data_IF_902035315195
#
_entry.id   IF_902035315195
#
_cell.length_a   1.000
_cell.length_b   1.000
_cell.length_c   1.000
_cell.angle_alpha   90.00
_cell.angle_beta   90.00
_cell.angle_gamma   90.00
#
_symmetry.space_group_name_H-M   'P 1'
#
loop_
_entity.id
_entity.type
_entity.pdbx_description
1 polymer ?
#
# COMPACT_ATOMS: atom_id res chain seq x y z
N UNK A 1 29.91 -22.24 -19.09
CA UNK A 1 28.72 -23.62 -18.50
C UNK A 1 27.85 -23.15 -17.17
N UNK A 2 26.67 -23.43 -17.58
CA UNK A 2 25.30 -22.77 -16.72
C UNK A 2 25.51 -23.60 -15.73
N UNK A 3 24.76 -23.65 -14.77
CA UNK A 3 24.28 -23.99 -13.35
C UNK A 3 23.52 -24.71 -13.82
N UNK A 4 22.57 -24.59 -15.01
CA UNK A 4 21.78 -25.65 -15.90
C UNK A 4 22.41 -26.76 -16.16
N UNK A 5 23.71 -26.73 -16.43
CA UNK A 5 24.29 -27.67 -17.37
C UNK A 5 24.92 -28.48 -15.96
N UNK A 6 25.56 -28.11 -14.61
CA UNK A 6 25.71 -28.76 -13.63
C UNK A 6 24.28 -29.78 -13.44
N UNK A 7 23.62 -29.48 -12.99
CA UNK A 7 22.15 -29.73 -12.75
C UNK A 7 21.93 -30.82 -13.29
N UNK A 8 21.97 -30.68 -14.90
CA UNK A 8 21.77 -31.67 -15.82
C UNK A 8 22.55 -33.16 -16.04
N UNK A 9 23.96 -32.76 -15.08
CA UNK A 9 24.82 -33.84 -15.35
C UNK A 9 24.61 -34.51 -13.89
N UNK A 10 23.86 -34.12 -13.09
CA UNK A 10 24.00 -35.18 -11.18
C UNK A 10 22.36 -35.75 -11.47
N UNK A 11 21.59 -35.20 -12.51
CA UNK A 11 20.40 -35.96 -12.47
C UNK A 11 20.93 -37.33 -13.73
N UNK A 12 20.76 -38.68 -12.98
CA UNK A 12 20.97 -39.71 -13.56
C UNK A 12 19.44 -40.17 -14.84
N UNK A 13 20.02 -40.74 -16.02
CA UNK A 13 18.31 -40.96 -17.09
C UNK A 13 17.17 -41.00 -16.59
N UNK A 14 17.48 -42.08 -15.26
CA UNK A 14 16.29 -42.92 -14.76
C UNK A 14 15.27 -42.17 -14.11
N UNK A 15 15.88 -40.79 -13.29
CA UNK A 15 15.13 -40.00 -12.61
C UNK A 15 14.01 -39.16 -13.32
N UNK A 16 15.19 -38.85 -14.72
CA UNK A 16 14.66 -37.79 -15.37
C UNK A 16 13.46 -38.89 -16.45
N UNK A 17 13.39 -39.94 -17.03
CA UNK A 17 12.27 -40.55 -17.01
C UNK A 17 11.22 -40.53 -16.58
N UNK A 18 11.53 -41.11 -15.14
CA UNK A 18 9.97 -40.84 -14.05
C UNK A 18 9.54 -39.80 -14.19
N UNK A 19 10.27 -38.39 -13.86
CA UNK A 19 10.03 -37.12 -14.00
C UNK A 19 8.99 -36.86 -15.04
N UNK A 20 9.57 -37.17 -16.51
CA UNK A 20 9.07 -36.97 -18.03
C UNK A 20 8.20 -37.89 -18.11
N UNK A 21 7.58 -39.18 -17.44
CA UNK A 21 6.38 -39.70 -17.40
C UNK A 21 5.53 -38.98 -16.34
N UNK A 22 5.79 -38.38 -15.52
CA UNK A 22 4.76 -38.09 -14.35
C UNK A 22 4.42 -36.42 -15.04
N UNK A 23 5.28 -35.74 -16.35
CA UNK A 23 4.87 -34.29 -16.40
C UNK A 23 3.60 -34.45 -17.64
N UNK A 24 2.92 -35.39 -17.94
CA UNK A 24 1.95 -35.09 -18.96
C UNK A 24 0.72 -35.56 -17.36
N UNK A 25 1.03 -36.08 -16.76
CA UNK A 25 0.11 -36.46 -15.69
C UNK A 25 -0.58 -34.68 -14.87
N UNK A 26 0.42 -33.82 -14.74
CA UNK A 26 0.39 -32.80 -13.59
C UNK A 26 0.08 -31.01 -14.38
N UNK A 27 -0.73 -30.79 -14.12
CA UNK A 27 -0.78 -29.34 -14.73
C UNK A 27 0.29 -28.41 -14.11
N UNK A 28 0.74 -27.51 -15.35
CA UNK A 28 1.89 -26.41 -14.21
C UNK A 28 1.71 -26.38 -12.62
N UNK A 29 0.43 -25.81 -12.35
CA UNK A 29 0.26 -25.54 -11.20
C UNK A 29 -0.10 -26.03 -10.08
N UNK A 30 -0.05 -27.55 -10.57
CA UNK A 30 0.04 -28.82 -9.39
C UNK A 30 1.89 -28.67 -9.25
N UNK A 31 2.31 -28.73 -10.25
CA UNK A 31 4.26 -28.79 -9.77
C UNK A 31 4.32 -27.53 -9.04
N UNK A 32 4.05 -26.34 -9.21
CA UNK A 32 4.12 -25.22 -8.52
C UNK A 32 3.69 -25.07 -6.94
N UNK A 33 2.27 -25.81 -6.83
CA UNK A 33 2.08 -26.05 -5.63
C UNK A 33 2.97 -26.95 -4.49
N UNK A 34 3.32 -28.20 -5.61
CA UNK A 34 4.32 -29.15 -5.10
C UNK A 34 5.55 -28.28 -4.58
N UNK A 35 6.00 -27.71 -5.55
CA UNK A 35 7.20 -26.53 -5.66
C UNK A 35 7.10 -25.75 -3.41
N UNK A 36 5.80 -25.14 -4.07
CA UNK A 36 5.22 -24.74 -2.54
C UNK A 36 6.05 -25.67 -1.32
N UNK A 37 5.08 -26.65 -1.15
CA UNK A 37 5.10 -27.46 -0.21
C UNK A 37 6.60 -28.14 0.24
N UNK A 38 7.54 -28.19 -0.88
CA UNK A 38 8.87 -28.23 -0.55
C UNK A 38 9.52 -27.32 -0.21
N UNK A 39 9.36 -26.11 -0.42
CA UNK A 39 9.81 -24.79 0.20
C UNK A 39 9.23 -24.41 1.61
N UNK A 40 8.10 -24.72 1.80
CA UNK A 40 7.77 -24.79 3.16
C UNK A 40 8.29 -25.66 4.36
N UNK A 41 8.42 -27.18 3.63
CA UNK A 41 8.82 -28.16 4.57
C UNK A 41 10.57 -27.61 4.75
N UNK A 42 11.50 -27.21 3.98
CA UNK A 42 12.94 -26.83 4.13
C UNK A 42 12.47 -25.55 5.16
N UNK A 43 11.35 -24.61 5.38
CA UNK A 43 11.15 -23.51 6.27
C UNK A 43 11.25 -24.05 7.69
N UNK A 44 10.32 -24.89 7.86
CA UNK A 44 10.19 -25.73 8.83
C UNK A 44 11.41 -26.12 9.33
N UNK A 45 12.17 -26.68 8.56
CA UNK A 45 13.12 -27.60 9.10
C UNK A 45 14.28 -26.75 9.53
N UNK A 46 14.42 -25.43 8.84
CA UNK A 46 15.26 -24.55 9.11
C UNK A 46 15.56 -23.55 10.54
N UNK A 47 13.51 -23.47 10.62
CA UNK A 47 13.33 -22.83 11.63
C UNK A 47 13.85 -24.22 13.36
N UNK A 48 13.21 -25.40 12.85
CA UNK A 48 13.64 -26.20 13.88
C UNK A 48 14.73 -26.53 14.34
N UNK A 49 15.62 -26.21 13.05
CA UNK A 49 17.46 -26.08 13.24
C UNK A 49 17.79 -25.40 14.03
N UNK A 50 17.16 -24.00 13.90
CA UNK A 50 18.14 -22.45 14.18
C UNK A 50 19.10 -22.23 13.64
N UNK A 51 18.38 -22.34 11.77
CA UNK A 51 19.27 -22.15 10.71
C UNK A 51 19.39 -20.59 10.93
N UNK A 52 20.97 -20.04 10.15
CA UNK A 52 20.90 -18.97 9.74
C UNK A 52 19.61 -18.26 8.96
N UNK A 53 19.63 -16.47 8.84
CA UNK A 53 18.15 -15.82 9.15
C UNK A 53 18.56 -15.65 7.32
N UNK A 54 19.35 -16.25 6.63
CA UNK A 54 19.62 -16.06 5.51
C UNK A 54 19.36 -16.82 4.65
N UNK A 55 19.47 -18.03 5.53
CA UNK A 55 18.63 -19.28 4.35
C UNK A 55 17.14 -19.29 4.70
N UNK A 56 16.41 -18.61 5.90
CA UNK A 56 15.49 -18.48 6.21
C UNK A 56 14.72 -17.76 4.67
N UNK A 57 15.90 -16.13 4.54
CA UNK A 57 15.08 -15.22 3.71
C UNK A 57 15.10 -15.48 2.74
N UNK A 58 16.22 -16.49 1.96
CA UNK A 58 16.67 -16.90 0.71
C UNK A 58 14.91 -18.00 0.42
N UNK A 59 14.67 -18.77 1.26
CA UNK A 59 13.37 -19.17 1.18
C UNK A 59 12.00 -18.76 1.01
N UNK A 60 11.79 -17.41 2.03
CA UNK A 60 10.93 -17.26 2.04
C UNK A 60 10.76 -15.93 0.81
N UNK A 61 11.85 -15.66 0.28
CA UNK A 61 12.35 -14.98 -1.24
C UNK A 61 11.72 -15.61 -2.27
N UNK A 62 12.16 -17.37 -2.76
CA UNK A 62 11.80 -18.30 -3.47
C UNK A 62 10.15 -17.86 -3.38
N UNK A 63 9.47 -18.33 -1.87
CA UNK A 63 7.91 -18.70 -2.10
C UNK A 63 7.28 -17.30 -2.55
N UNK A 64 7.77 -16.40 -2.27
CA UNK A 64 7.76 -14.83 -3.05
C UNK A 64 7.81 -14.28 -4.10
N UNK A 65 8.62 -15.27 -4.88
CA UNK A 65 8.58 -15.55 -6.47
C UNK A 65 7.81 -16.09 -7.04
N UNK A 66 7.16 -17.39 -6.77
CA UNK A 66 6.16 -17.88 -7.10
C UNK A 66 4.85 -17.91 -7.10
N UNK A 67 4.52 -16.32 -6.41
CA UNK A 67 3.21 -16.08 -5.75
C UNK A 67 2.42 -15.75 -7.08
N UNK A 68 2.41 -15.29 -8.12
CA UNK A 68 1.55 -15.30 -9.46
C UNK A 68 1.02 -16.72 -9.84
N UNK A 69 1.78 -17.63 -9.48
CA UNK A 69 1.36 -18.41 -10.17
C UNK A 69 0.28 -19.66 -9.59
N UNK A 70 0.27 -19.29 -8.00
CA UNK A 70 -0.28 -19.82 -6.94
C UNK A 70 -1.63 -19.58 -6.96
N UNK A 71 -2.60 -20.36 -6.93
CA UNK A 71 -4.25 -20.61 -6.91
C UNK A 71 -4.50 -19.40 -5.59
N UNK A 72 -5.53 -18.87 -6.37
CA UNK A 72 -5.85 -18.16 -4.84
C UNK A 72 -6.84 -19.12 -3.78
N UNK A 73 -6.99 -20.20 -4.02
CA UNK A 73 -7.87 -21.15 -2.95
C UNK A 73 -7.31 -21.99 -2.61
N UNK A 74 -5.77 -21.82 -2.55
CA UNK A 74 -4.75 -22.61 -2.11
C UNK A 74 -4.50 -22.97 -0.71
N UNK A 75 -5.44 -23.41 0.51
CA UNK A 75 -5.59 -23.58 1.39
C UNK A 75 -4.96 -24.80 2.00
N UNK A 76 -4.09 -25.63 1.14
CA UNK A 76 -2.92 -26.64 2.00
C UNK A 76 -2.17 -26.25 2.73
N UNK A 77 -1.37 -25.68 1.78
CA UNK A 77 -0.05 -24.99 2.20
C UNK A 77 0.20 -23.99 2.62
N UNK A 78 -0.55 -22.50 2.03
CA UNK A 78 -0.33 -21.34 2.34
C UNK A 78 -0.75 -21.01 3.77
N UNK A 79 -1.66 -21.40 4.42
CA UNK A 79 -2.01 -21.85 5.61
C UNK A 79 -0.77 -21.74 6.80
N UNK A 80 0.01 -22.62 6.63
CA UNK A 80 1.06 -23.12 7.17
C UNK A 80 2.43 -22.25 7.10
N UNK A 81 2.81 -21.17 5.79
CA UNK A 81 3.55 -20.49 5.93
C UNK A 81 3.41 -19.39 6.74
N UNK A 82 2.26 -19.10 6.82
CA UNK A 82 1.67 -17.79 7.54
C UNK A 82 1.83 -18.08 9.48
N UNK A 83 1.32 -19.03 9.45
CA UNK A 83 1.84 -19.87 10.92
C UNK A 83 3.33 -19.76 11.20
N UNK A 84 4.43 -20.02 9.93
CA UNK A 84 5.76 -20.46 10.64
C UNK A 84 6.34 -18.47 10.81
N UNK A 85 5.64 -17.93 10.67
CA UNK A 85 6.53 -16.34 10.02
C UNK A 85 6.32 -15.85 11.35
N UNK A 86 5.95 -16.08 12.62
CA UNK A 86 6.27 -15.27 13.99
C UNK A 86 7.28 -16.34 14.57
N UNK A 87 7.56 -17.34 13.57
CA UNK A 87 8.78 -18.26 14.38
C UNK A 87 10.20 -18.14 13.74
N UNK A 88 10.22 -17.43 12.37
CA UNK A 88 10.78 -16.69 11.97
C UNK A 88 12.72 -15.96 13.03
N UNK A 89 13.57 -16.09 12.44
CA UNK A 89 14.66 -15.49 12.84
C UNK A 89 14.96 -14.13 12.30
N UNK A 90 14.19 -13.25 13.34
CA UNK A 90 14.05 -11.80 12.73
C UNK A 90 15.28 -11.17 13.36
N UNK A 91 16.61 -11.51 13.62
CA UNK A 91 17.61 -10.92 13.61
C UNK A 91 18.22 -9.99 12.94
N UNK A 92 18.05 -10.02 11.90
CA UNK A 92 17.97 -9.10 10.31
C UNK A 92 16.56 -8.13 9.34
N UNK A 93 17.41 -6.42 9.69
CA UNK A 93 16.37 -6.43 8.77
C UNK A 93 15.84 -6.92 7.36
N UNK A 94 16.55 -7.28 6.84
CA UNK A 94 16.68 -7.69 5.33
C UNK A 94 15.77 -9.07 5.29
N UNK A 95 15.67 -9.80 6.50
CA UNK A 95 14.75 -10.97 6.55
C UNK A 95 13.08 -10.40 6.85
N UNK A 96 13.39 -9.52 7.58
CA UNK A 96 11.48 -8.34 7.91
C UNK A 96 11.24 -7.93 6.95
N UNK A 97 12.58 -7.03 5.82
CA UNK A 97 11.83 -6.75 4.37
C UNK A 97 11.10 -7.69 3.76
N UNK A 98 12.03 -8.93 3.48
CA UNK A 98 11.18 -9.95 2.85
C UNK A 98 10.36 -10.20 2.97
N UNK A 99 10.08 -10.68 4.18
CA UNK A 99 8.92 -11.13 4.81
C UNK A 99 7.30 -10.33 4.46
N UNK A 100 8.22 -8.50 4.45
CA UNK A 100 7.18 -7.51 4.29
C UNK A 100 6.42 -7.70 2.76
N UNK A 101 7.23 -7.88 2.19
CA UNK A 101 7.18 -7.99 0.86
C UNK A 101 6.23 -9.30 0.13
N UNK A 102 6.48 -10.39 0.73
CA UNK A 102 5.86 -11.67 0.59
C UNK A 102 4.42 -11.58 1.47
N UNK A 103 4.13 -10.91 2.20
CA UNK A 103 2.85 -10.36 2.66
C UNK A 103 2.11 -9.72 2.42
N UNK A 104 2.58 -8.64 1.23
CA UNK A 104 1.80 -7.74 0.07
C UNK A 104 1.49 -8.19 -0.92
N UNK A 105 2.38 -9.64 -1.50
CA UNK A 105 1.95 -10.51 -2.36
C UNK A 105 1.12 -11.24 -2.31
N UNK A 106 0.94 -11.63 -0.71
CA UNK A 106 -0.29 -12.54 -0.58
C UNK A 106 -1.64 -12.18 -0.17
N UNK A 107 -1.70 -10.88 -0.14
CA UNK A 107 -2.78 -9.64 0.00
C UNK A 107 -3.63 -10.19 0.17
N UNK A 108 -4.35 -10.78 -1.23
CA UNK A 108 -5.66 -11.19 -1.56
C UNK A 108 -5.65 -12.44 -1.06
N UNK A 109 -4.99 -13.24 -0.76
CA UNK A 109 -5.32 -14.46 -0.19
C UNK A 109 -5.52 -14.52 1.11
N UNK A 110 -4.32 -13.66 2.16
CA UNK A 110 -4.73 -13.38 3.59
C UNK A 110 -6.26 -12.70 3.49
N UNK A 111 -6.91 -11.83 2.80
CA UNK A 111 -8.31 -11.33 3.19
C UNK A 111 -9.37 -12.17 3.00
N UNK A 112 -8.87 -13.69 2.48
CA UNK A 112 -9.72 -15.01 2.97
C UNK A 112 -9.95 -15.34 3.93
N UNK A 113 -8.54 -15.13 4.77
CA UNK A 113 -8.14 -15.89 6.12
C UNK A 113 -7.94 -14.82 7.13
N UNK A 114 -9.19 -14.11 7.91
CA UNK A 114 -8.86 -13.46 8.79
C UNK A 114 -8.40 -13.49 9.97
N UNK A 115 -8.22 -14.68 10.48
CA UNK A 115 -7.53 -15.38 11.64
C UNK A 115 -6.12 -15.08 11.35
N UNK A 116 -5.76 -15.11 10.29
CA UNK A 116 -3.88 -15.40 9.94
C UNK A 116 -3.66 -14.30 10.02
N UNK A 117 -4.38 -13.31 9.61
CA UNK A 117 -4.29 -11.57 9.08
C UNK A 117 -4.06 -10.97 9.90
N UNK A 118 -4.46 -10.80 11.22
CA UNK A 118 -4.03 -10.49 12.49
C UNK A 118 -2.68 -10.09 12.75
N UNK A 119 -2.09 -11.23 12.99
CA UNK A 119 -0.56 -11.70 12.86
C UNK A 119 0.11 -10.87 12.11
N UNK A 120 0.17 -11.25 10.92
CA UNK A 120 0.64 -10.42 9.89
C UNK A 120 -0.14 -9.06 10.08
N UNK A 121 -0.73 -8.11 10.20
CA UNK A 121 -0.94 -6.61 10.38
C UNK A 121 -0.02 -6.49 11.32
N UNK A 122 0.00 -7.24 12.44
CA UNK A 122 0.79 -6.69 13.81
C UNK A 122 2.15 -6.27 13.37
N UNK A 123 2.99 -6.99 12.79
CA UNK A 123 4.63 -7.45 11.91
C UNK A 123 4.54 -6.14 10.77
N UNK A 124 3.76 -5.77 9.76
CA UNK A 124 3.59 -4.41 9.11
C UNK A 124 3.75 -3.70 10.19
N UNK A 125 2.93 -3.49 11.27
CA UNK A 125 2.26 -2.15 12.06
C UNK A 125 3.63 -1.63 12.55
N UNK A 126 4.19 -2.84 13.62
CA UNK A 126 5.83 -2.98 14.10
C UNK A 126 6.95 -2.05 12.94
N UNK A 127 6.90 -3.06 12.00
CA UNK A 127 7.63 -2.60 10.94
C UNK A 127 8.25 -0.95 10.36
N UNK A 128 6.78 -0.29 10.37
CA UNK A 128 6.79 0.84 9.91
C UNK A 128 7.74 1.79 11.22
N UNK A 129 7.69 1.27 12.17
CA UNK A 129 8.71 2.71 13.26
C UNK A 129 10.42 2.69 13.17
N UNK A 130 11.09 1.22 11.79
CA UNK A 130 12.23 1.34 11.67
C UNK A 130 12.30 2.24 10.39
N UNK A 131 12.97 3.08 10.10
CA UNK A 131 13.49 3.78 8.65
C UNK A 131 13.85 3.13 8.27
N UNK A 132 14.66 1.92 8.09
CA UNK A 132 14.75 1.25 6.92
C UNK A 132 14.04 0.10 6.48
N UNK A 133 12.90 -0.28 6.76
CA UNK A 133 11.68 -0.81 6.91
C UNK A 133 9.94 0.03 5.95
N UNK A 134 10.05 1.06 6.28
CA UNK A 134 9.09 1.94 5.72
C UNK A 134 8.40 1.92 4.82
N UNK A 135 9.56 1.75 3.77
CA UNK A 135 8.73 1.53 2.34
C UNK A 135 8.29 0.27 2.30
N UNK A 136 8.72 -1.14 2.74
CA UNK A 136 8.33 -2.13 2.51
C UNK A 136 6.72 -2.59 3.33
N UNK A 137 6.69 -2.01 4.45
CA UNK A 137 5.88 -1.88 5.74
C UNK A 137 4.80 -1.11 5.02
N UNK A 138 4.58 0.17 4.30
CA UNK A 138 3.62 0.78 4.46
C UNK A 138 3.33 -0.18 2.43
N UNK A 139 3.96 -0.07 1.65
CA UNK A 139 3.41 -0.78 0.41
C UNK A 139 2.62 -2.29 1.07
N UNK A 140 3.24 -3.58 2.01
CA UNK A 140 2.69 -4.74 2.28
C UNK A 140 1.40 -4.22 3.23
N UNK A 141 1.31 -3.12 3.93
CA UNK A 141 -0.17 -2.62 4.77
C UNK A 141 -0.59 -2.21 4.05
N UNK A 142 -0.20 -1.11 2.61
CA UNK A 142 -1.86 -0.63 2.13
C UNK A 142 -2.07 -1.56 0.80
N UNK A 143 -1.51 -2.41 0.27
CA UNK A 143 -2.20 -3.69 0.00
C UNK A 143 -3.07 -4.91 0.98
N UNK A 144 -2.80 -4.88 2.00
CA UNK A 144 -3.50 -5.53 2.91
C UNK A 144 -5.10 -4.88 3.17
N UNK A 145 -4.63 -3.72 3.35
CA UNK A 145 -5.91 -2.82 3.57
C UNK A 145 -6.99 -2.63 2.11
N UNK A 146 -6.72 -2.41 1.14
CA UNK A 146 -7.50 -3.05 -0.03
C UNK A 146 -7.86 -3.57 -0.34
N UNK A 147 -7.65 -5.06 -0.12
CA UNK A 147 -8.59 -6.44 -0.16
C UNK A 147 -9.08 -6.42 1.08
N UNK A 148 -8.92 -5.69 2.68
CA UNK A 148 -9.71 -6.15 3.81
C UNK A 148 -10.23 -4.87 4.68
N UNK A 149 -10.86 -3.46 3.84
CA UNK A 149 -10.93 -2.18 3.96
C UNK A 149 -11.92 -2.54 5.40
N UNK A 150 -12.87 -3.20 6.03
CA UNK A 150 -13.77 -3.01 7.00
C UNK A 150 -13.01 -3.96 7.94
N UNK A 151 -12.00 -4.64 8.17
CA UNK A 151 -11.32 -5.73 8.95
C UNK A 151 -10.30 -4.71 9.06
N UNK A 152 -9.89 -4.07 8.11
CA UNK A 152 -8.63 -3.07 8.88
C UNK A 152 -8.82 -2.11 9.23
N UNK A 153 -10.28 -1.58 9.48
CA UNK A 153 -10.87 -0.49 9.96
C UNK A 153 -10.78 0.24 11.66
N UNK A 154 -10.33 -1.07 12.16
CA UNK A 154 -10.51 -1.67 13.75
C UNK A 154 -8.85 -1.13 14.17
N UNK A 155 -8.09 -1.27 13.47
CA UNK A 155 -6.55 -0.94 13.30
C UNK A 155 -6.16 0.87 13.27
N UNK A 156 -7.28 1.51 13.02
CA UNK A 156 -7.16 2.58 12.73
C UNK A 156 -7.01 3.41 13.95
N UNK A 157 -6.52 3.19 15.39
CA UNK A 157 -6.18 3.57 16.37
C UNK A 157 -4.80 3.30 16.78
N UNK A 158 -4.31 1.99 16.58
CA UNK A 158 -3.00 1.32 16.59
C UNK A 158 -2.16 2.23 15.18
N UNK A 159 -2.52 2.28 14.13
CA UNK A 159 -1.82 2.63 12.63
C UNK A 159 -1.53 4.21 12.99
N UNK A 160 -2.90 5.09 13.11
CA UNK A 160 -2.65 6.47 13.37
C UNK A 160 -1.14 6.94 13.83
N UNK A 161 -1.31 6.37 15.06
CA UNK A 161 -0.49 7.42 16.16
C UNK A 161 1.30 7.13 15.10
N UNK A 162 1.78 6.11 14.81
CA UNK A 162 2.45 5.43 13.99
C UNK A 162 2.75 6.08 12.84
N UNK A 163 1.74 6.21 12.14
CA UNK A 163 1.84 6.96 10.69
C UNK A 163 2.18 8.56 11.17
N UNK A 164 1.62 9.06 12.06
CA UNK A 164 1.81 10.25 12.30
C UNK A 164 3.29 10.94 12.82
N UNK A 165 3.91 9.77 13.64
CA UNK A 165 4.99 10.28 14.37
C UNK A 165 6.17 10.10 13.10
N UNK A 166 5.56 8.69 11.80
CA UNK A 166 6.66 8.77 10.49
C UNK A 166 6.09 10.19 10.00
N UNK A 167 5.00 11.04 9.87
CA UNK A 167 5.05 12.13 8.84
C UNK A 167 5.45 13.69 9.52
N UNK A 168 5.70 13.26 10.88
CA UNK A 168 6.05 14.37 11.80
C UNK A 168 7.98 14.62 11.18
N UNK A 169 8.07 13.27 11.31
CA UNK A 169 9.54 13.04 11.19
C UNK A 169 10.15 13.56 9.69
N UNK A 170 11.23 14.86 9.98
CA UNK A 170 11.64 15.33 8.83
C UNK A 170 12.87 13.89 8.35
N UNK A 171 13.35 13.67 8.65
CA UNK A 171 14.60 12.66 8.00
C UNK A 171 14.08 11.28 7.42
N UNK A 172 12.44 11.12 7.37
CA UNK A 172 11.99 10.30 6.95
C UNK A 172 11.47 10.88 5.44
N UNK A 173 12.14 9.93 3.95
CA UNK A 173 12.38 10.07 2.96
C UNK A 173 10.44 10.60 2.42
N UNK A 174 10.37 12.19 1.54
CA UNK A 174 9.06 12.39 0.93
C UNK A 174 8.19 11.40 0.66
N UNK A 175 8.88 10.46 -0.01
CA UNK A 175 8.10 9.55 -0.89
C UNK A 175 7.43 8.47 0.10
N UNK A 176 8.13 8.35 1.34
CA UNK A 176 7.73 7.30 2.62
C UNK A 176 6.41 7.97 3.27
N UNK A 177 6.41 9.41 3.64
CA UNK A 177 5.87 9.70 3.94
C UNK A 177 4.29 10.12 3.13
N UNK A 178 4.50 10.63 1.53
CA UNK A 178 3.67 10.35 0.60
C UNK A 178 2.66 8.75 0.58
N UNK A 179 3.24 7.51 0.83
CA UNK A 179 2.92 6.22 1.37
C UNK A 179 1.99 6.11 2.42
N UNK A 180 2.55 6.98 3.47
CA UNK A 180 1.86 6.76 4.67
C UNK A 180 0.63 7.74 4.27
N UNK A 181 0.43 8.80 3.85
CA UNK A 181 -0.68 9.22 3.56
C UNK A 181 -1.39 8.41 3.19
N UNK A 182 -1.53 8.07 1.79
CA UNK A 182 -1.99 6.97 1.10
C UNK A 182 -3.05 6.06 2.26
N UNK A 183 -2.25 5.42 3.05
CA UNK A 183 -2.80 4.25 3.74
C UNK A 183 -3.38 4.94 4.89
N UNK A 184 -3.47 6.37 5.48
CA UNK A 184 -4.37 7.27 6.30
C UNK A 184 -5.22 7.24 5.98
N UNK A 185 -5.46 7.86 4.34
CA UNK A 185 -6.49 7.90 3.62
C UNK A 185 -7.20 6.38 3.37
N UNK A 186 -6.62 5.66 2.99
CA UNK A 186 -7.29 4.19 2.74
C UNK A 186 -8.32 4.08 3.65
N UNK A 187 -7.95 3.71 5.05
CA UNK A 187 -8.75 3.44 6.11
C UNK A 187 -9.44 4.47 7.02
N UNK A 188 -9.43 5.53 6.32
CA UNK A 188 -10.24 6.59 7.04
C UNK A 188 -11.49 6.33 6.05
N UNK A 189 -11.32 6.18 4.53
CA UNK A 189 -12.35 5.93 3.54
C UNK A 189 -13.78 5.09 4.05
N UNK A 190 -13.23 4.22 5.05
CA UNK A 190 -14.34 3.48 5.65
C UNK A 190 -15.14 4.29 7.16
N UNK A 191 -14.52 4.90 7.19
CA UNK A 191 -15.25 5.53 8.56
C UNK A 191 -16.38 6.44 8.63
N UNK A 192 -17.12 6.89 9.57
CA UNK A 192 -17.81 8.02 9.54
C UNK A 192 -17.36 9.23 9.36
N UNK A 193 -17.81 10.04 8.74
CA UNK A 193 -17.41 11.21 8.34
C UNK A 193 -16.66 12.10 10.01
N UNK A 194 -17.93 11.97 10.69
CA UNK A 194 -17.39 12.61 12.11
C UNK A 194 -15.76 12.11 12.35
N UNK A 195 -15.52 11.11 12.20
CA UNK A 195 -14.06 10.76 12.37
C UNK A 195 -13.16 11.20 11.56
N UNK A 196 -13.37 10.67 10.53
CA UNK A 196 -12.35 11.31 9.25
C UNK A 196 -12.39 12.95 9.36
N UNK A 197 -12.85 13.59 9.17
CA UNK A 197 -12.82 14.75 9.80
C UNK A 197 -11.54 15.13 11.36
N UNK A 198 -12.25 14.84 11.97
CA UNK A 198 -11.42 14.89 13.18
C UNK A 198 -9.92 14.40 12.89
N UNK A 199 -9.68 13.28 12.21
CA UNK A 199 -8.60 12.47 12.04
C UNK A 199 -7.46 13.60 10.94
N UNK A 200 -8.74 14.06 9.82
CA UNK A 200 -8.00 15.17 8.57
C UNK A 200 -7.53 16.23 9.56
N UNK A 201 -8.53 16.80 10.22
CA UNK A 201 -8.19 17.91 10.71
C UNK A 201 -6.44 18.07 11.86
N UNK A 202 -6.42 16.83 12.37
CA UNK A 202 -5.16 16.56 12.90
C UNK A 202 -4.17 16.78 12.01
N UNK A 203 -4.32 16.40 10.56
CA UNK A 203 -2.97 16.12 9.35
C UNK A 203 -2.81 17.24 8.60
N UNK A 204 -4.25 17.80 8.34
CA UNK A 204 -3.83 18.79 7.32
C UNK A 204 -3.85 20.21 7.96
N UNK A 205 -4.49 20.55 9.03
CA UNK A 205 -4.44 21.97 9.71
C UNK A 205 -2.60 22.17 10.37
N UNK A 206 -1.77 21.41 10.54
CA UNK A 206 -0.23 21.92 10.53
C UNK A 206 0.29 21.72 9.31
N UNK A 207 0.00 21.23 7.79
CA UNK A 207 0.71 21.00 6.60
C UNK A 207 -0.04 22.51 6.19
N UNK A 208 -1.39 22.71 6.02
CA UNK A 208 -2.08 24.24 5.77
C UNK A 208 -1.22 25.40 6.08
N UNK A 209 -0.97 25.63 7.39
CA UNK A 209 -0.30 26.11 8.34
C UNK A 209 1.33 26.09 8.32
N UNK A 210 2.14 25.33 7.79
CA UNK A 210 3.37 25.13 7.26
C UNK A 210 3.38 25.77 5.56
N UNK A 211 2.12 25.78 4.92
CA UNK A 211 2.49 26.11 3.63
C UNK A 211 1.94 27.53 3.46
N UNK A 212 1.17 27.77 4.35
CA UNK A 212 0.94 29.45 4.86
C UNK A 212 2.27 30.54 5.29
N UNK A 213 3.16 29.52 5.99
CA UNK A 213 4.01 30.06 6.44
C UNK A 213 5.40 30.05 5.53
N UNK A 214 5.37 29.32 4.73
CA UNK A 214 5.95 29.72 3.21
C UNK A 214 5.92 30.91 2.30
N UNK A 215 4.51 30.13 1.93
CA UNK A 215 3.79 31.74 1.29
C UNK A 215 4.24 33.01 1.83
N UNK A 216 4.14 33.27 3.18
CA UNK A 216 4.03 34.20 3.65
C UNK A 216 5.81 35.03 3.71
N UNK A 217 6.92 34.00 3.40
CA UNK A 217 8.28 34.15 3.03
C UNK A 217 8.60 34.88 1.71
N UNK A 218 9.44 35.55 1.79
CA UNK A 218 10.16 36.62 0.85
C UNK A 218 11.13 35.60 -0.12
N UNK A 219 11.59 34.61 0.54
CA UNK A 219 12.47 33.72 -0.14
C UNK A 219 11.72 32.43 -0.05
N UNK A 220 10.48 32.36 -1.12
CA UNK A 220 9.41 30.99 -1.36
C UNK A 220 10.39 29.36 -1.71
N UNK A 221 10.61 28.85 -0.54
CA UNK A 221 11.15 27.68 -0.55
C UNK A 221 9.71 26.56 -1.22
N UNK A 222 10.29 26.84 -3.00
CA UNK A 222 9.45 26.25 -3.84
C UNK A 222 9.04 24.72 -3.94
N UNK A 223 10.17 23.84 -3.69
CA UNK A 223 10.15 22.16 -3.05
C UNK A 223 9.42 22.21 -2.23
N UNK A 224 9.16 22.30 -0.79
CA UNK A 224 8.65 22.36 0.41
C UNK A 224 6.86 23.11 -0.29
N UNK A 225 6.78 23.40 -0.57
CA UNK A 225 5.29 23.95 -1.25
C UNK A 225 4.77 22.86 -1.93
N UNK A 226 5.48 22.68 -3.35
CA UNK A 226 5.09 21.75 -3.81
C UNK A 226 4.66 20.08 -3.21
N UNK A 227 5.91 20.13 -2.08
CA UNK A 227 5.90 18.84 -1.32
C UNK A 227 4.63 18.98 -0.78
N UNK A 228 4.12 19.60 0.24
CA UNK A 228 2.96 19.90 1.40
C UNK A 228 1.70 19.88 0.21
N UNK A 229 1.55 20.15 -1.10
CA UNK A 229 0.88 19.98 -1.94
C UNK A 229 0.46 19.06 -2.40
N UNK A 230 1.47 18.10 -2.64
CA UNK A 230 1.29 16.66 -2.65
C UNK A 230 0.56 16.09 -1.65
N UNK A 231 1.04 16.32 -0.96
CA UNK A 231 0.47 15.51 0.60
C UNK A 231 -0.78 15.60 1.02
N UNK A 232 -1.14 17.31 0.59
CA UNK A 232 -2.78 17.43 0.67
C UNK A 232 -3.53 16.35 -0.46
N UNK A 233 -2.88 16.65 -1.55
CA UNK A 233 -3.57 16.04 -2.54
C UNK A 233 -3.64 14.48 -1.99
N UNK A 234 -2.67 13.85 -2.32
CA UNK A 234 -3.13 12.35 -1.96
C UNK A 234 -3.55 11.45 -1.12
N UNK A 235 -3.92 12.66 0.15
CA UNK A 235 -4.77 12.19 1.00
C UNK A 235 -6.18 12.50 0.33
N UNK A 236 -6.50 13.84 0.16
CA UNK A 236 -7.74 14.07 -0.74
C UNK A 236 -8.16 12.71 -1.98
N UNK A 237 -7.22 12.79 -2.29
CA UNK A 237 -7.62 11.41 -3.81
C UNK A 237 -7.61 10.29 -2.88
N UNK A 238 -7.04 9.70 -1.99
CA UNK A 238 -7.27 8.47 -0.74
C UNK A 238 -8.20 8.21 -0.34
N UNK A 239 -8.88 9.66 0.30
CA UNK A 239 -10.25 9.25 0.75
C UNK A 239 -11.32 9.28 -0.59
N UNK A 240 -11.28 10.61 -1.59
CA UNK A 240 -12.23 10.57 -2.49
C UNK A 240 -12.76 9.49 -3.48
N UNK A 241 -11.29 8.66 -3.98
CA UNK A 241 -11.93 7.93 -4.49
C UNK A 241 -12.70 6.94 -4.41
N UNK A 242 -12.15 6.13 -2.94
CA UNK A 242 -12.37 4.86 -1.95
C UNK A 242 -13.90 5.34 -1.70
N UNK A 243 -14.29 6.53 -1.42
CA UNK A 243 -15.52 6.56 -0.97
C UNK A 243 -16.67 6.70 -1.93
N UNK A 244 -16.06 6.99 -3.57
CA UNK A 244 -17.32 6.63 -4.13
C UNK A 244 -17.28 5.01 -4.61
N UNK A 245 -16.17 4.42 -4.87
CA UNK A 245 -16.49 2.77 -4.28
C UNK A 245 -17.66 2.19 -3.73
N UNK A 246 -17.58 2.65 -2.60
CA UNK A 246 -18.42 2.19 -1.79
C UNK A 246 -20.12 2.41 -2.22
N UNK A 247 -20.63 3.66 -3.24
CA UNK A 247 -21.45 3.77 -3.97
C UNK A 247 -21.73 2.63 -4.95
N UNK A 248 -20.79 2.11 -5.18
CA UNK A 248 -20.47 1.23 -6.60
C UNK A 248 -20.79 -0.55 -7.18
N UNK A 249 -20.70 -0.44 -5.63
CA UNK A 249 -20.53 -2.53 -4.87
C UNK A 249 -21.98 -2.92 -4.39
N UNK A 250 -22.53 -2.07 -3.87
CA UNK A 250 -23.28 -2.39 -2.94
C UNK A 250 -24.87 -2.73 -3.17
N UNK A 251 -24.79 -3.04 -4.79
CA UNK A 251 -26.22 -3.75 -5.15
C UNK A 251 -26.04 -5.00 -5.59
N UNK A 252 -24.99 -5.43 -5.65
CA UNK A 252 -25.02 -6.85 -6.79
C UNK A 252 -24.36 -8.09 -5.38
N UNK A 253 -24.01 -8.32 -4.54
CA UNK A 253 -23.11 -9.34 -4.07
C UNK A 253 -23.39 -9.91 -2.44
N UNK A 254 -24.12 -9.16 -1.77
CA UNK A 254 -24.76 -9.60 -0.64
C UNK A 254 -26.12 -10.04 -0.07
N UNK A 255 -26.86 -10.75 -1.38
CA UNK A 255 -28.28 -11.31 -0.96
C UNK A 255 -27.50 -12.81 -1.47
N UNK A 256 -27.47 -14.01 -0.35
CA UNK A 256 -27.57 -15.22 -0.53
C UNK A 256 -26.07 -15.20 -0.05
N UNK A 257 -25.30 -15.66 0.93
CA UNK A 257 -25.57 -16.57 2.01
C UNK A 257 -24.81 -15.53 3.38
N UNK A 258 -25.81 -15.39 4.61
CA UNK A 258 -25.49 -16.44 6.02
C UNK A 258 -26.89 -15.76 6.75
N UNK A 259 -27.70 -16.47 6.79
CA UNK A 259 -28.12 -16.51 7.74
C UNK A 259 -27.93 -17.67 8.89
N UNK A 260 -26.77 -17.42 9.65
CA UNK A 260 -27.66 -17.46 10.98
C UNK A 260 -26.07 -17.12 12.24
N UNK A 261 -26.38 -16.17 12.90
CA UNK A 261 -25.88 -16.12 14.59
C UNK A 261 -24.26 -15.51 14.28
N UNK A 262 -24.82 -14.32 14.68
CA UNK A 262 -23.74 -14.11 15.78
C UNK A 262 -24.28 -11.64 15.67
N UNK A 263 -24.99 -11.31 16.60
CA UNK A 263 -25.26 -9.80 17.38
C UNK A 263 -25.21 -8.90 16.11
N UNK A 264 -26.30 -8.01 15.68
CA UNK A 264 -26.13 -7.23 14.49
C UNK A 264 -25.20 -5.46 15.29
N UNK A 265 -23.97 -5.80 14.62
CA UNK A 265 -22.82 -4.64 14.44
C UNK A 265 -24.19 -3.67 13.80
N UNK A 266 -24.90 -2.37 14.62
CA UNK A 266 -25.53 -1.46 14.07
C UNK A 266 -24.86 -0.95 12.91
N UNK A 267 -25.75 -1.22 11.84
CA UNK A 267 -25.08 -0.49 10.64
C UNK A 267 -25.39 1.06 10.61
N UNK A 268 -24.12 1.59 11.27
CA UNK A 268 -23.96 3.54 11.17
C UNK A 268 -24.05 3.50 10.01
N UNK A 269 -24.77 4.23 8.84
CA UNK A 269 -25.73 4.96 7.92
C UNK A 269 -23.79 5.94 7.63
N UNK A 270 -23.28 5.75 7.22
CA UNK A 270 -22.20 6.55 6.24
C UNK A 270 -22.50 7.37 5.75
N UNK A 271 -22.41 8.91 6.04
CA UNK A 271 -22.58 9.66 5.97
C UNK A 271 -21.40 10.54 4.89
N UNK A 272 -21.82 10.33 3.69
CA UNK A 272 -21.37 10.25 2.68
C UNK A 272 -21.15 11.75 2.14
N UNK A 273 -22.05 12.67 2.45
CA UNK A 273 -22.50 13.95 2.31
C UNK A 273 -21.20 15.34 2.99
N UNK A 274 -20.55 14.42 4.03
CA UNK A 274 -19.85 15.49 4.66
C UNK A 274 -18.33 14.89 4.17
N UNK A 275 -17.97 13.83 3.85
CA UNK A 275 -16.55 13.85 3.28
C UNK A 275 -16.01 14.28 1.75
N UNK A 276 -17.69 14.52 0.86
CA UNK A 276 -17.62 15.03 -0.20
C UNK A 276 -17.62 16.84 -0.10
N UNK A 277 -17.78 16.97 1.88
CA UNK A 277 -17.85 18.50 1.46
C UNK A 277 -16.30 18.92 1.83
N UNK A 278 -15.81 18.05 2.12
CA UNK A 278 -14.04 17.77 2.44
C UNK A 278 -13.51 18.15 0.89
N UNK A 279 -13.55 17.59 0.57
CA UNK A 279 -13.04 17.08 -1.28
C UNK A 279 -13.54 18.93 -1.54
N UNK A 280 -14.53 18.95 -1.43
CA UNK A 280 -15.10 20.26 -2.16
C UNK A 280 -14.65 21.51 -1.40
N UNK A 281 -13.89 21.99 0.06
CA UNK A 281 -13.48 22.80 1.02
C UNK A 281 -11.77 22.89 0.43
N UNK A 282 -11.36 21.59 0.11
CA UNK A 282 -9.85 21.53 0.00
C UNK A 282 -9.59 21.42 -1.64
N UNK A 283 -10.59 21.31 -2.62
CA UNK A 283 -10.32 21.75 -3.73
C UNK A 283 -10.53 23.35 -4.03
N UNK A 284 -11.93 23.83 -3.19
CA UNK A 284 -11.98 24.88 -3.72
C UNK A 284 -11.04 26.03 -2.95
N UNK A 285 -10.18 25.39 -2.11
CA UNK A 285 -8.72 26.20 -1.38
C UNK A 285 -8.06 26.35 -2.37
N UNK A 286 -7.81 24.90 -3.19
CA UNK A 286 -6.63 25.15 -4.43
C UNK A 286 -6.58 25.67 -5.33
N UNK A 287 -8.17 25.59 -5.84
CA UNK A 287 -8.44 26.66 -6.95
C UNK A 287 -7.91 28.32 -6.43
N UNK A 288 -8.41 29.00 -5.27
CA UNK A 288 -7.76 30.09 -5.03
C UNK A 288 -6.31 30.16 -5.04
N UNK A 289 -5.63 29.23 -4.44
CA UNK A 289 -4.28 29.49 -4.93
C UNK A 289 -3.65 29.54 -6.15
N UNK A 290 -4.37 28.59 -7.28
CA UNK A 290 -3.80 28.54 -8.54
C UNK A 290 -4.18 29.83 -9.25
N UNK A 291 -5.31 30.44 -8.87
CA UNK A 291 -5.54 31.59 -9.17
C UNK A 291 -4.37 32.82 -9.25
N UNK A 292 -3.72 32.83 -7.86
CA UNK A 292 -2.63 33.96 -7.57
C UNK A 292 -1.64 33.74 -8.85
N UNK A 293 -1.20 34.65 -9.90
CA UNK A 293 -0.07 34.34 -10.88
C UNK A 293 1.52 34.12 -9.80
N UNK A 294 1.23 34.26 -8.76
CA UNK A 294 2.73 34.41 -8.34
C UNK A 294 2.86 33.02 -7.39
N UNK A 295 1.73 32.15 -6.89
CA UNK A 295 1.94 31.04 -6.65
C UNK A 295 2.12 29.84 -7.33
N UNK A 296 2.85 28.68 -7.24
CA UNK A 296 3.89 29.25 -5.71
C UNK A 296 5.10 29.77 -6.00
N UNK A 297 5.10 29.87 -7.46
CA UNK A 297 6.11 30.85 -7.83
C UNK A 297 5.84 31.54 -9.75
N UNK A 298 6.55 32.40 -10.15
CA UNK A 298 6.23 32.99 -11.79
C UNK A 298 6.75 32.48 -12.39
N UNK A 299 7.33 31.34 -12.42
CA UNK A 299 8.34 30.06 -13.56
C UNK A 299 7.43 29.76 -13.73
N UNK A 300 6.02 28.44 -12.92
CA UNK A 300 5.53 28.22 -13.49
C UNK A 300 3.96 28.81 -14.88
N UNK A 301 4.58 28.63 -15.92
CA UNK A 301 3.11 29.13 -17.18
C UNK A 301 2.08 29.17 -16.69
N UNK A 302 1.21 29.97 -17.41
CA UNK A 302 -0.13 29.90 -17.15
C UNK A 302 -1.05 28.76 -18.24
N UNK A 303 -0.38 28.12 -18.82
CA UNK A 303 -0.50 26.87 -19.28
C UNK A 303 -0.44 25.57 -17.89
N UNK A 304 0.63 25.53 -17.55
CA UNK A 304 0.61 24.35 -16.33
C UNK A 304 -0.52 25.19 -15.42
N UNK A 305 -0.78 26.10 -14.73
CA UNK A 305 -2.01 26.21 -13.86
C UNK A 305 -3.28 25.83 -14.42
N UNK A 306 -3.51 26.45 -15.36
CA UNK A 306 -4.96 25.53 -16.09
C UNK A 306 -5.07 24.59 -16.42
N UNK A 307 -4.28 23.70 -16.86
CA UNK A 307 -4.28 22.39 -16.86
C UNK A 307 -4.44 21.63 -15.09
N UNK A 308 -3.51 22.64 -14.51
CA UNK A 308 -3.82 21.17 -13.27
C UNK A 308 -5.25 22.16 -12.27
N UNK A 309 -5.58 23.31 -12.78
CA UNK A 309 -6.88 23.69 -12.59
C UNK A 309 -8.07 23.14 -13.12
N UNK A 310 -8.57 22.96 -14.32
CA UNK A 310 -8.88 21.97 -14.78
C UNK A 310 -9.30 20.13 -14.31
N UNK A 311 -7.85 19.92 -13.54
CA UNK A 311 -7.71 18.29 -13.59
C UNK A 311 -8.28 18.28 -11.80
N UNK A 312 -7.67 19.44 -10.86
CA UNK A 312 -8.39 19.46 -9.36
C UNK A 312 -10.21 19.99 -9.62
N UNK A 313 -10.71 20.64 -10.72
CA UNK A 313 -12.53 20.74 -10.99
C UNK A 313 -12.47 19.66 -11.30
N UNK A 314 -12.25 18.92 -12.23
CA UNK A 314 -13.27 17.57 -12.72
C UNK A 314 -13.31 16.41 -11.78
N UNK A 315 -14.78 16.13 -12.14
CA UNK A 315 -15.23 15.06 -11.09
C UNK A 315 -14.66 13.38 -11.43
N UNK A 316 -13.92 13.62 -12.48
CA UNK A 316 -13.03 12.15 -12.92
C UNK A 316 -11.92 11.64 -13.27
N UNK A 317 -10.66 12.54 -12.55
CA UNK A 317 -9.81 12.45 -12.80
C UNK A 317 -9.38 11.28 -11.48
N UNK A 318 -8.75 10.23 -12.33
CA UNK A 318 -8.18 8.91 -12.01
C UNK A 318 -6.71 9.12 -11.11
N UNK A 319 -6.39 8.67 -9.90
CA UNK A 319 -5.42 8.18 -9.52
C UNK A 319 -4.10 9.17 -9.74
N UNK A 320 -3.93 7.89 -10.77
CA UNK A 320 -2.60 8.34 -11.37
C UNK A 320 -2.44 9.93 -12.00
N UNK A 321 -3.26 9.73 -13.24
CA UNK A 321 -3.42 11.32 -14.04
C UNK A 321 -3.34 12.36 -13.15
N UNK A 322 -4.21 12.56 -12.47
CA UNK A 322 -4.33 13.56 -10.86
C UNK A 322 -2.24 13.89 -10.47
N UNK A 323 -2.10 12.87 -9.72
CA UNK A 323 -0.98 12.83 -9.25
C UNK A 323 0.05 12.90 -10.42
N UNK A 324 0.28 12.45 -11.37
CA UNK A 324 1.24 12.97 -13.07
C UNK A 324 0.80 14.45 -13.09
N UNK A 325 -0.03 14.98 -13.11
CA UNK A 325 -0.34 16.72 -13.30
C UNK A 325 0.30 17.26 -11.75
N UNK A 326 0.24 16.86 -10.72
CA UNK A 326 0.76 17.16 -9.97
C UNK A 326 2.25 17.28 -9.56
N UNK A 327 2.88 16.52 -10.31
CA UNK A 327 3.97 16.14 -10.54
C UNK A 327 4.78 16.73 -11.84
N UNK A 328 4.42 17.05 -12.54
CA UNK A 328 4.42 18.26 -13.69
C UNK A 328 4.95 19.56 -12.91
N UNK A 329 3.32 19.71 -12.57
CA UNK A 329 3.13 21.19 -12.12
C UNK A 329 4.18 21.44 -11.07
N UNK A 330 4.33 20.33 -9.89
CA UNK A 330 5.81 20.60 -9.21
C UNK A 330 7.25 21.23 -10.07
N UNK A 331 7.33 20.06 -11.26
CA UNK A 331 8.10 20.08 -11.96
C UNK A 331 8.94 21.40 -12.86
N UNK A 332 7.12 22.20 -13.50
CA UNK A 332 7.24 23.64 -14.35
C UNK A 332 7.70 24.62 -12.98
N UNK A 333 7.27 24.20 -11.66
CA UNK A 333 7.62 24.92 -10.70
C UNK A 333 8.92 25.57 -9.84
N UNK A 334 9.78 24.00 -10.46
CA UNK A 334 10.92 24.27 -10.03
C UNK A 334 11.74 24.33 -11.10
N UNK A 335 11.61 24.60 -12.40
CA UNK A 335 12.42 25.44 -13.82
C UNK A 335 12.99 23.98 -13.98
N UNK A 336 13.06 22.88 -13.79
CA UNK A 336 13.29 21.86 -14.20
C UNK A 336 12.86 21.26 -15.90
N UNK A 337 11.39 21.83 -16.01
CA UNK A 337 11.71 21.84 -17.40
C UNK A 337 12.52 22.55 -18.43
N UNK A 338 13.78 22.35 -18.47
CA UNK A 338 14.27 23.06 -19.14
C UNK A 338 14.30 22.90 -20.76
N UNK A 339 14.00 23.81 -21.15
CA UNK A 339 13.94 23.75 -22.84
C UNK A 339 13.31 22.72 -23.92
N UNK A 340 11.95 22.08 -24.01
CA UNK A 340 11.63 21.59 -25.38
C UNK A 340 10.79 22.68 -25.95
N UNK A 341 11.83 23.08 -27.17
CA UNK A 341 11.10 23.88 -28.23
C UNK A 341 10.19 22.70 -29.27
#
# INVERSE_FOLDING_TARGET
MDVFDKLKAQITDENLMEFTAILPIFSLQDLICTYLAILVNYLSISIEQNQSWQIQESIIQLIGAIYEYIPSDEDQVLPRIFLLLPKLNFSNSIIINTTLIVLGRYSSWLGNHQDILQNCVHLCINALSNSELIQSASIALKELIKENRIYMSKYLNEIFPIMKSVLDNIHVQSNDRIRCLSIIGYILSVHPSKIVIDHLNIILVPEVNKLLDYLSRIDNNQENICTTLNFICVLITAIGYYGNQNDGEENEQQLKTTENSINPVKKETYDVTLSKSYIDWTTCWIQQCLNDPNFPTSSAKRHHRETLLKVVTSKQTSRSNFKDHINTFSLACRETISQEN
#
